data_IF_435815972812
#
_entry.id   IF_435815972812
#
_cell.length_a   1.000
_cell.length_b   1.000
_cell.length_c   1.000
_cell.angle_alpha   90.00
_cell.angle_beta   90.00
_cell.angle_gamma   90.00
#
_symmetry.space_group_name_H-M   'P 1'
#
loop_
_entity.id
_entity.type
_entity.pdbx_description
1 polymer ?
#
# COMPACT_ATOMS: atom_id res chain seq x y z
N UNK A 1 -3.95 -11.20 -6.63
CA UNK A 1 -4.69 -10.21 -7.36
C UNK A 1 -4.73 -9.08 -6.18
N UNK A 2 -3.96 -8.12 -6.26
CA UNK A 2 -4.06 -6.56 -5.45
C UNK A 2 -5.42 -6.06 -5.88
N UNK A 3 -6.28 -5.37 -4.56
CA UNK A 3 -7.74 -4.72 -4.24
C UNK A 3 -7.26 -3.74 -3.58
N UNK A 4 -7.45 -2.35 -3.97
CA UNK A 4 -8.27 -1.43 -3.32
C UNK A 4 -9.11 -1.22 -2.64
N UNK A 5 -9.38 -1.43 -1.13
CA UNK A 5 -10.47 -1.52 -0.68
C UNK A 5 -10.52 0.13 0.02
N UNK A 6 -11.94 0.64 -0.27
CA UNK A 6 -12.24 2.19 0.47
C UNK A 6 -13.01 1.91 1.50
N UNK A 7 -12.06 2.29 2.72
CA UNK A 7 -12.68 2.01 4.11
C UNK A 7 -13.54 3.89 4.34
N UNK A 8 -13.11 4.72 3.63
CA UNK A 8 -13.93 5.91 3.96
C UNK A 8 -13.62 6.85 2.69
N UNK A 9 -14.50 7.55 2.10
CA UNK A 9 -14.94 8.60 1.42
C UNK A 9 -15.44 9.75 2.12
N UNK A 10 -14.31 11.20 1.74
CA UNK A 10 -14.85 12.39 2.08
C UNK A 10 -16.66 12.36 1.56
N UNK A 11 -17.46 13.22 2.77
CA UNK A 11 -18.65 13.95 2.09
C UNK A 11 -18.23 15.31 1.16
N UNK A 12 -17.08 15.33 1.11
CA UNK A 12 -17.09 17.21 0.61
C UNK A 12 -15.70 16.86 -0.05
N UNK A 13 -15.11 17.95 -0.59
CA UNK A 13 -14.01 17.65 -0.95
C UNK A 13 -13.01 17.36 -0.79
N UNK A 14 -12.51 16.12 -1.44
CA UNK A 14 -11.67 15.60 -0.89
C UNK A 14 -9.89 16.26 -1.24
N UNK A 15 -9.60 16.12 -0.15
CA UNK A 15 -7.96 17.06 -0.03
C UNK A 15 -6.69 16.11 -0.35
N UNK A 16 -7.07 14.71 0.44
CA UNK A 16 -5.88 13.92 0.62
C UNK A 16 -6.78 12.37 0.43
N UNK A 17 -5.92 11.64 -0.18
CA UNK A 17 -5.54 10.09 -0.02
C UNK A 17 -4.86 9.56 0.64
N UNK A 18 -5.54 8.56 1.55
CA UNK A 18 -4.23 8.00 2.38
C UNK A 18 -4.36 6.03 2.29
N UNK A 19 -3.34 5.67 1.85
CA UNK A 19 -3.70 4.12 1.15
C UNK A 19 -2.17 3.67 2.30
N UNK A 20 -3.35 2.55 2.86
CA UNK A 20 -2.75 1.46 3.97
C UNK A 20 -2.24 0.27 3.56
N UNK A 21 -1.13 -0.06 3.66
CA UNK A 21 -0.36 -0.81 3.02
C UNK A 21 0.55 -2.47 3.91
N UNK A 22 -1.02 -3.48 4.25
CA UNK A 22 0.44 -4.50 4.86
C UNK A 22 1.61 -5.09 4.38
N UNK A 23 2.07 -5.69 5.18
CA UNK A 23 2.93 -6.37 5.65
C UNK A 23 2.83 -7.75 4.91
N UNK A 24 4.16 -8.73 5.26
CA UNK A 24 3.83 -10.44 5.21
C UNK A 24 3.31 -10.95 6.21
N UNK A 25 2.32 -11.59 5.73
CA UNK A 25 1.00 -12.89 6.57
C UNK A 25 0.33 -11.61 7.21
N UNK A 26 0.10 -10.46 6.82
CA UNK A 26 -1.14 -9.34 7.05
C UNK A 26 -2.54 -9.36 5.77
N UNK A 27 -3.14 -8.74 6.10
CA UNK A 27 -4.33 -8.68 5.07
C UNK A 27 -4.45 -6.84 5.24
N UNK A 28 -5.64 -6.83 4.63
CA UNK A 28 -5.99 -5.30 4.24
C UNK A 28 -6.60 -4.55 5.94
N UNK A 29 -7.11 -5.52 6.61
CA UNK A 29 -8.12 -5.42 7.72
C UNK A 29 -6.70 -5.50 8.78
N UNK A 30 -6.62 -7.21 9.09
CA UNK A 30 -5.99 -7.64 10.67
C UNK A 30 -4.76 -7.01 11.00
N UNK A 31 -4.04 -6.51 9.89
CA UNK A 31 -2.54 -5.82 9.92
C UNK A 31 -3.38 -3.86 10.70
N UNK A 32 -4.04 -3.81 10.78
CA UNK A 32 -4.19 -2.33 10.82
C UNK A 32 -5.83 -2.37 12.25
N UNK A 33 -5.92 -3.36 12.88
CA UNK A 33 -6.64 -3.47 13.82
C UNK A 33 -6.03 -4.51 14.70
N UNK A 34 -6.32 -3.65 15.78
CA UNK A 34 -5.51 -4.59 17.08
C UNK A 34 -7.42 -5.32 17.55
N UNK A 35 -7.28 -6.69 18.37
CA UNK A 35 -8.08 -7.35 18.54
C UNK A 35 -9.29 -7.94 17.79
N UNK A 36 -9.10 -7.41 16.43
CA UNK A 36 -9.90 -7.96 15.54
C UNK A 36 -11.74 -6.94 15.78
N UNK A 37 -11.32 -6.24 16.76
CA UNK A 37 -12.52 -4.86 16.64
C UNK A 37 -12.43 -3.78 15.92
N UNK A 38 -13.56 -3.36 15.17
CA UNK A 38 -14.17 -2.36 14.04
C UNK A 38 -13.81 -1.35 14.78
N UNK A 39 -13.57 -0.97 16.48
CA UNK A 39 -13.58 0.34 17.24
C UNK A 39 -11.89 0.52 17.23
N UNK A 40 -11.00 -0.74 16.96
CA UNK A 40 -9.70 -0.30 16.58
C UNK A 40 -9.31 -0.28 15.46
N UNK A 41 -9.84 -0.03 14.60
CA UNK A 41 -9.25 0.18 13.05
C UNK A 41 -8.93 1.16 12.67
N UNK A 42 -7.70 1.15 13.21
CA UNK A 42 -6.47 2.92 12.61
C UNK A 42 -7.43 3.90 11.47
N UNK A 43 -7.65 2.69 9.87
CA UNK A 43 -8.00 3.41 9.10
C UNK A 43 -9.21 4.40 8.99
N UNK A 44 -10.23 3.80 9.78
CA UNK A 44 -11.46 4.18 10.34
C UNK A 44 -11.04 5.42 11.00
N UNK A 45 -10.62 5.40 12.25
CA UNK A 45 -10.52 6.34 12.98
C UNK A 45 -9.40 7.48 12.62
N UNK A 46 -8.67 7.37 11.83
CA UNK A 46 -7.61 8.21 10.73
C UNK A 46 -8.47 9.37 9.54
N UNK A 47 -10.10 8.75 9.17
CA UNK A 47 -11.07 9.01 8.34
C UNK A 47 -12.06 10.02 9.33
N UNK A 48 -12.01 9.70 10.89
CA UNK A 48 -12.93 10.37 11.36
C UNK A 48 -12.13 11.46 11.85
N UNK A 49 -10.68 11.58 11.94
CA UNK A 49 -10.00 12.76 12.86
C UNK A 49 -9.72 13.66 12.01
N UNK A 50 -9.67 13.84 10.76
CA UNK A 50 -9.52 14.59 9.27
C UNK A 50 -10.31 14.55 8.12
N UNK A 51 -11.02 15.73 7.87
CA UNK A 51 -12.06 16.08 7.07
C UNK A 51 -11.49 16.12 5.58
N UNK A 52 -12.28 15.41 4.61
CA UNK A 52 -11.94 15.42 3.31
C UNK A 52 -10.62 14.32 2.85
N UNK A 53 -10.58 13.81 3.56
CA UNK A 53 -9.90 11.88 3.64
C UNK A 53 -9.99 11.00 3.08
N UNK A 54 -10.10 10.58 2.06
CA UNK A 54 -10.33 9.56 0.86
C UNK A 54 -9.20 8.33 1.68
N UNK A 55 -9.42 7.67 2.72
CA UNK A 55 -9.09 6.09 3.51
C UNK A 55 -9.20 5.00 2.74
N UNK A 56 -8.03 3.99 2.25
CA UNK A 56 -8.27 2.97 1.53
C UNK A 56 -7.14 2.12 1.94
N UNK A 57 -7.30 0.70 2.22
CA UNK A 57 -6.19 -0.27 2.62
C UNK A 57 -6.00 -1.08 1.42
N UNK A 58 -5.00 -1.56 0.95
CA UNK A 58 -4.16 -2.11 -0.09
C UNK A 58 -4.31 -3.67 0.13
N UNK A 59 -5.21 -4.45 -0.33
CA UNK A 59 -5.25 -6.14 0.05
C UNK A 59 -4.25 -6.65 -1.13
N UNK A 60 -3.20 -7.39 -0.64
CA UNK A 60 -2.60 -8.10 -1.45
C UNK A 60 -2.33 -9.73 -1.06
N UNK A 61 -2.28 -10.53 -2.06
CA UNK A 61 -1.68 -12.13 -1.10
C UNK A 61 -0.23 -11.42 -0.78
N UNK A 62 0.13 -11.60 0.84
CA UNK A 62 1.32 -11.73 1.42
C UNK A 62 1.55 -12.50 2.25
N UNK A 63 0.78 -13.95 1.80
CA UNK A 63 1.63 -15.64 2.40
C UNK A 63 2.65 -16.43 2.63
N UNK A 64 3.24 -16.23 3.58
CA UNK A 64 4.87 -16.50 3.94
C UNK A 64 5.11 -17.77 2.67
N UNK A 65 4.31 -18.74 2.20
CA UNK A 65 5.02 -19.36 1.37
C UNK A 65 4.27 -18.88 -0.31
N UNK A 66 4.07 -18.09 -0.55
CA UNK A 66 3.95 -17.11 -1.66
C UNK A 66 5.00 -16.08 -2.02
N UNK A 67 6.13 -16.02 -0.76
CA UNK A 67 7.20 -15.06 -0.55
C UNK A 67 8.41 -16.45 -0.37
N UNK A 68 8.08 -17.29 -0.29
CA UNK A 68 9.42 -18.16 0.44
C UNK A 68 9.99 -19.62 -1.32
N UNK A 69 8.33 -19.52 -1.73
CA UNK A 69 8.31 -20.59 -3.27
C UNK A 69 8.44 -20.06 -4.00
N UNK A 70 8.10 -20.98 -5.17
CA UNK A 70 7.61 -20.42 -6.46
C UNK A 70 6.98 -19.07 -6.95
N UNK A 71 6.60 -18.41 -6.18
CA UNK A 71 5.46 -17.23 -6.21
C UNK A 71 5.99 -16.00 -7.01
N UNK A 72 5.16 -15.18 -6.96
CA UNK A 72 5.89 -13.75 -7.49
C UNK A 72 6.69 -12.97 -6.80
N UNK A 73 7.83 -12.35 -7.78
CA UNK A 73 9.15 -11.52 -7.45
C UNK A 73 8.42 -10.19 -6.83
N UNK A 74 9.08 -9.72 -5.59
CA UNK A 74 8.65 -8.12 -5.56
C UNK A 74 8.23 -7.29 -6.67
N UNK A 75 9.39 -7.17 -7.45
CA UNK A 75 8.95 -6.46 -8.60
C UNK A 75 7.94 -7.29 -9.79
N UNK A 76 7.43 -8.35 -9.61
CA UNK A 76 5.87 -8.05 -10.16
C UNK A 76 5.13 -8.41 -9.58
N UNK A 77 5.07 -8.40 -8.61
CA UNK A 77 3.41 -8.00 -7.07
C UNK A 77 3.84 -6.43 -7.23
N UNK A 78 4.88 -5.67 -7.47
CA UNK A 78 5.07 -4.06 -7.17
C UNK A 78 4.17 -4.12 -8.83
N UNK A 79 4.58 -4.48 -9.62
CA UNK A 79 4.28 -4.20 -11.23
C UNK A 79 2.42 -4.60 -10.82
N UNK A 80 1.76 -5.63 -10.34
CA UNK A 80 0.25 -5.36 -10.07
C UNK A 80 -0.48 -4.50 -9.63
N UNK A 81 0.40 -4.29 -8.33
CA UNK A 81 0.08 -3.31 -7.20
C UNK A 81 -0.15 -1.67 -8.33
N UNK A 82 1.19 -1.29 -8.10
CA UNK A 82 0.83 0.00 -9.57
C UNK A 82 0.08 0.29 -10.90
N UNK A 83 -0.12 -1.04 -10.77
CA UNK A 83 -1.60 -1.22 -12.12
C UNK A 83 -2.69 -1.12 -11.92
N UNK A 84 -3.09 -1.22 -10.02
CA UNK A 84 -3.72 -1.60 -9.58
C UNK A 84 -4.45 0.13 -9.32
N UNK A 85 -3.51 0.73 -8.68
CA UNK A 85 -3.41 2.20 -8.25
C UNK A 85 -3.35 2.97 -9.06
N UNK A 86 -3.01 3.02 -10.40
CA UNK A 86 -3.10 4.10 -11.60
C UNK A 86 -4.47 3.65 -12.36
N UNK A 87 -4.69 2.60 -12.23
CA UNK A 87 -6.25 1.97 -12.71
C UNK A 87 -7.12 2.85 -12.19
N UNK A 88 -6.92 3.25 -10.61
CA UNK A 88 -7.88 3.39 -9.91
C UNK A 88 -8.21 4.77 -9.38
N UNK A 89 -9.61 5.88 -10.67
CA UNK A 89 -9.76 6.75 -10.66
C UNK A 89 -10.10 7.90 -8.98
N UNK A 90 -10.15 6.93 -7.83
CA UNK A 90 -10.14 7.66 -6.76
C UNK A 90 -9.28 8.50 -6.29
N UNK A 91 -7.94 7.57 -6.53
CA UNK A 91 -6.86 8.07 -6.68
C UNK A 91 -6.30 9.45 -7.46
N UNK A 92 -6.96 9.69 -7.85
CA UNK A 92 -6.85 10.60 -9.27
C UNK A 92 -6.58 12.12 -8.91
N UNK A 93 -7.57 12.20 -7.96
CA UNK A 93 -8.21 14.02 -7.87
C UNK A 93 -8.08 14.77 -6.61
N UNK A 94 -6.47 13.78 -6.10
CA UNK A 94 -6.48 14.52 -4.93
C UNK A 94 -4.91 14.08 -4.72
N UNK A 95 -3.90 14.74 -3.88
CA UNK A 95 -2.63 13.81 -3.31
C UNK A 95 -2.32 12.32 -2.79
N UNK A 96 -1.70 11.56 -2.79
CA UNK A 96 -1.48 10.47 -2.28
C UNK A 96 -0.46 10.59 -1.11
N UNK A 97 -1.07 9.72 0.24
CA UNK A 97 0.02 9.16 1.02
C UNK A 97 0.06 7.72 1.13
N UNK A 98 0.86 6.98 1.09
CA UNK A 98 1.20 5.85 2.03
C UNK A 98 1.66 5.48 2.59
N UNK A 99 0.65 5.06 4.04
CA UNK A 99 1.36 4.24 5.28
C UNK A 99 1.74 2.58 4.93
N UNK A 100 2.59 2.50 4.90
CA UNK A 100 3.29 1.12 4.91
C UNK A 100 3.74 0.17 5.99
N UNK A 101 3.33 -1.54 6.49
CA UNK A 101 3.96 -2.02 7.43
C UNK A 101 5.00 -2.75 6.94
N UNK A 102 6.07 -2.67 7.88
CA UNK A 102 6.81 -4.13 7.00
C UNK A 102 6.95 -4.20 5.94
N UNK A 103 7.21 -5.28 5.05
CA UNK A 103 7.37 -5.63 3.56
C UNK A 103 6.55 -5.17 2.52
N UNK A 104 5.75 -4.60 3.06
CA UNK A 104 4.23 -3.31 2.30
C UNK A 104 5.35 -2.14 2.26
N UNK A 105 6.29 -1.63 3.02
CA UNK A 105 7.23 -0.75 2.58
C UNK A 105 7.96 -0.71 1.16
N UNK A 106 8.58 -1.94 0.83
CA UNK A 106 9.47 -2.51 0.07
C UNK A 106 8.48 -2.35 -1.31
N UNK A 107 7.12 -3.06 -1.07
CA UNK A 107 6.39 -3.21 -2.19
C UNK A 107 5.82 -1.52 -2.65
N UNK A 108 5.54 -0.72 -1.70
CA UNK A 108 5.81 0.65 -2.34
C UNK A 108 6.62 1.45 -3.15
N UNK A 109 7.96 0.98 -2.61
CA UNK A 109 9.46 1.73 -2.82
C UNK A 109 9.06 0.94 -4.37
N UNK A 110 9.21 -0.29 -4.41
CA UNK A 110 9.22 -0.71 -6.17
C UNK A 110 8.05 -0.19 -6.73
N UNK A 111 7.17 -0.40 -6.76
CA UNK A 111 5.64 0.39 -7.43
C UNK A 111 6.39 1.58 -7.38
N UNK A 112 7.00 2.69 -6.82
CA UNK A 112 7.54 3.99 -7.32
C UNK A 112 8.21 3.81 -8.06
N UNK A 113 9.31 3.04 -8.13
CA UNK A 113 10.49 2.79 -8.62
C UNK A 113 9.81 2.44 -10.44
N UNK A 114 9.23 1.30 -10.26
CA UNK A 114 8.62 0.89 -12.13
C UNK A 114 7.97 2.17 -12.51
N UNK A 115 7.12 3.13 -11.70
CA UNK A 115 6.64 4.07 -12.10
C UNK A 115 7.26 4.68 -12.44
N UNK A 116 8.50 5.51 -11.93
CA UNK A 116 9.58 6.57 -12.91
C UNK A 116 10.40 5.92 -13.69
N UNK A 117 10.47 4.34 -13.50
CA UNK A 117 11.30 3.79 -15.13
C UNK A 117 10.26 4.44 -16.10
N UNK A 118 8.89 3.98 -16.21
CA UNK A 118 7.99 4.21 -16.82
C UNK A 118 7.02 5.33 -17.70
N UNK A 119 7.46 6.54 -16.32
CA UNK A 119 7.09 7.71 -16.25
C UNK A 119 7.20 8.70 -17.92
N UNK A 120 8.34 8.25 -18.34
CA UNK A 120 8.91 8.72 -19.78
C UNK A 120 8.24 8.44 -20.82
N UNK A 121 7.57 7.31 -20.42
CA UNK A 121 6.67 6.41 -21.84
C UNK A 121 5.28 6.76 -21.61
N UNK A 122 4.84 7.13 -20.10
CA UNK A 122 3.41 6.74 -20.27
C UNK A 122 2.57 7.95 -19.10
N UNK A 123 2.44 8.69 -19.14
CA UNK A 123 1.75 9.96 -18.70
C UNK A 123 0.83 9.66 -17.34
N UNK A 124 -0.25 8.73 -17.60
CA UNK A 124 -0.80 7.88 -16.40
C UNK A 124 0.21 7.66 -14.88
N UNK A 125 1.73 7.06 -15.73
CA UNK A 125 3.06 6.95 -14.87
C UNK A 125 3.57 7.95 -14.25
N UNK A 126 3.69 9.10 -14.96
CA UNK A 126 4.05 10.44 -14.79
C UNK A 126 3.28 11.22 -13.84
N UNK A 127 1.98 10.99 -13.77
CA UNK A 127 0.71 11.81 -12.85
C UNK A 127 0.58 10.81 -11.99
N UNK A 128 0.86 9.80 -11.91
CA UNK A 128 0.62 9.03 -10.45
C UNK A 128 1.91 9.28 -9.31
N UNK A 129 2.78 9.10 -10.04
CA UNK A 129 3.96 9.92 -9.23
C UNK A 129 3.89 11.48 -8.56
N UNK A 130 3.53 12.38 -9.13
CA UNK A 130 3.34 13.55 -9.21
C UNK A 130 2.27 14.24 -7.41
N UNK A 131 1.15 13.01 -8.22
CA UNK A 131 0.19 13.07 -7.41
C UNK A 131 0.50 12.00 -5.86
N UNK A 132 1.65 11.63 -5.66
CA UNK A 132 2.07 11.08 -4.38
C UNK A 132 3.19 11.92 -3.45
N UNK A 133 2.71 12.21 -2.90
CA UNK A 133 3.45 13.70 -1.99
C UNK A 133 4.15 12.81 -0.71
N UNK A 134 3.94 11.95 -0.45
CA UNK A 134 4.30 11.10 1.04
C UNK A 134 4.33 9.55 1.40
N UNK A 135 5.24 9.12 1.83
CA UNK A 135 5.23 7.47 2.28
C UNK A 135 5.99 7.81 3.94
N UNK A 136 5.04 7.00 4.88
CA UNK A 136 5.30 6.66 6.09
C UNK A 136 5.63 5.18 6.13
N UNK A 137 6.82 4.76 6.13
CA UNK A 137 7.47 4.04 6.72
C UNK A 137 7.35 3.55 7.99
N UNK A 138 6.73 1.86 8.37
CA UNK A 138 6.46 1.55 9.62
C UNK A 138 7.07 -0.15 10.31
N UNK A 139 8.47 0.06 10.91
CA UNK A 139 8.81 -1.32 10.84
C UNK A 139 9.33 -1.81 9.47
N UNK A 140 9.43 -1.08 8.59
CA UNK A 140 10.24 -1.30 7.19
C UNK A 140 11.33 -1.97 7.06
N UNK A 141 11.89 -3.27 6.82
CA UNK A 141 13.27 -3.39 6.78
C UNK A 141 13.90 -3.31 5.46
N UNK A 142 14.49 -1.88 5.45
CA UNK A 142 14.99 -1.10 4.39
C UNK A 142 16.45 -1.94 3.95
N UNK A 143 16.77 -2.39 4.73
CA UNK A 143 18.50 -3.19 4.59
C UNK A 143 18.19 -4.50 4.74
N UNK A 144 17.02 -5.02 4.64
CA UNK A 144 16.97 -6.27 5.16
C UNK A 144 16.34 -6.23 6.63
N UNK A 145 16.14 -8.00 6.59
CA UNK A 145 15.94 -8.33 8.37
C UNK A 145 15.85 -9.55 8.05
N UNK A 146 16.52 -9.80 9.71
CA UNK A 146 17.34 -11.56 10.21
C UNK A 146 16.14 -12.53 9.76
N UNK A 147 14.57 -11.60 9.99
CA UNK A 147 13.66 -12.05 9.68
C UNK A 147 13.33 -13.02 8.41
N UNK A 148 13.97 -12.89 7.46
CA UNK A 148 14.01 -13.15 6.01
C UNK A 148 14.91 -13.52 5.95
N UNK A 149 15.93 -14.02 6.78
CA UNK A 149 16.94 -14.87 6.55
C UNK A 149 16.47 -16.27 7.52
N UNK A 150 15.72 -16.44 8.37
CA UNK A 150 15.45 -17.11 9.55
C UNK A 150 14.02 -17.60 8.04
N UNK A 151 13.15 -17.07 7.45
CA UNK A 151 11.80 -17.48 7.15
C UNK A 151 12.97 -18.34 5.53
N UNK A 152 14.18 -18.11 5.75
CA UNK A 152 14.79 -18.89 4.23
C UNK A 152 15.44 -19.99 4.62
N UNK A 153 15.71 -19.92 6.03
CA UNK A 153 16.21 -21.57 6.98
C UNK A 153 15.27 -22.27 7.58
N UNK A 154 14.26 -22.32 7.39
CA UNK A 154 12.79 -23.05 7.85
C UNK A 154 12.16 -23.32 6.28
#
# INVERSE_FOLDING_TARGET
MADLIPIAEPDGERKLNVVFVHGLGGDARGTWAFDGNDDNYWPWHLSKAIEGLGVYALDYDASPSAWLGKAMSIPDRAGNILSRLIADNRLRNAPIVFICHSLGGLVVKQALLDAHDQSAASKRHGDFLENVRGVAFLATPHSGSDLANLLKAI
#
